data_IF_196704510432
#
_entry.id   IF_196704510432
#
_cell.length_a   1.000
_cell.length_b   1.000
_cell.length_c   1.000
_cell.angle_alpha   90.00
_cell.angle_beta   90.00
_cell.angle_gamma   90.00
#
_symmetry.space_group_name_H-M   'P 1'
#
loop_
_entity.id
_entity.type
_entity.pdbx_description
1 polymer ?
#
# COMPACT_ATOMS: atom_id res chain seq x y z
N UNK A 1 -26.61 -4.73 6.75
CA UNK A 1 -27.27 -5.64 8.16
C UNK A 1 -28.25 -6.52 8.66
N UNK A 2 -28.93 -6.86 7.28
CA UNK A 2 -29.87 -8.22 7.29
C UNK A 2 -29.18 -9.36 7.01
N UNK A 3 -28.18 -9.24 6.44
CA UNK A 3 -27.30 -10.27 6.10
C UNK A 3 -26.48 -10.76 7.40
N UNK A 4 -25.58 -10.03 8.02
CA UNK A 4 -24.71 -10.03 8.88
C UNK A 4 -25.15 -10.52 10.13
N UNK A 5 -26.69 -10.01 10.44
CA UNK A 5 -27.79 -10.61 11.11
C UNK A 5 -27.95 -12.03 11.49
N UNK A 6 -28.13 -12.36 10.03
CA UNK A 6 -28.51 -13.65 9.63
C UNK A 6 -27.63 -15.12 9.54
N UNK A 7 -26.33 -14.29 9.49
CA UNK A 7 -24.86 -14.89 9.81
C UNK A 7 -24.64 -15.10 11.36
N UNK A 8 -25.05 -13.98 12.48
CA UNK A 8 -24.63 -13.80 13.79
C UNK A 8 -23.58 -13.27 13.96
N UNK A 9 -23.03 -12.05 12.70
CA UNK A 9 -21.78 -11.23 12.36
C UNK A 9 -22.50 -9.84 13.28
N UNK A 10 -21.87 -9.69 14.40
CA UNK A 10 -21.92 -8.39 15.67
C UNK A 10 -20.94 -7.27 14.58
N UNK A 11 -21.33 -6.11 14.08
CA UNK A 11 -20.84 -4.66 13.32
C UNK A 11 -20.19 -3.87 14.19
N UNK A 12 -18.81 -3.56 14.44
CA UNK A 12 -18.74 -2.65 15.30
C UNK A 12 -18.69 -1.66 14.34
N UNK A 13 -19.08 -0.54 14.79
CA UNK A 13 -18.99 0.90 14.32
C UNK A 13 -17.35 1.75 14.27
N UNK A 14 -17.26 1.85 13.40
CA UNK A 14 -15.81 2.88 13.20
C UNK A 14 -16.06 4.37 13.00
N UNK A 15 -16.08 5.39 13.85
CA UNK A 15 -15.63 6.52 13.65
C UNK A 15 -15.30 7.22 12.24
N UNK A 16 -15.65 8.30 11.25
CA UNK A 16 -14.98 8.64 10.49
C UNK A 16 -13.71 9.29 10.72
N UNK A 17 -12.64 8.92 9.87
CA UNK A 17 -11.07 9.28 9.70
C UNK A 17 -10.41 8.75 10.94
N UNK A 18 -11.17 8.10 11.44
CA UNK A 18 -10.41 7.02 12.88
C UNK A 18 -9.68 5.66 12.75
N UNK A 19 -9.93 5.31 11.33
CA UNK A 19 -9.86 3.68 10.78
C UNK A 19 -8.08 3.46 11.33
N UNK A 20 -7.49 3.62 11.31
CA UNK A 20 -6.13 3.83 11.81
C UNK A 20 -5.93 3.22 13.13
N UNK A 21 -6.42 4.10 13.96
CA UNK A 21 -6.92 3.65 15.31
C UNK A 21 -7.60 2.36 15.59
N UNK A 22 -9.06 2.70 15.10
CA UNK A 22 -10.01 1.39 15.35
C UNK A 22 -10.39 0.35 14.71
N UNK A 23 -9.53 0.39 13.45
CA UNK A 23 -9.06 -1.20 13.11
C UNK A 23 -8.11 -1.88 12.94
N UNK A 24 -7.97 -2.97 13.27
CA UNK A 24 -7.06 -4.07 13.78
C UNK A 24 -5.56 -3.91 12.84
N UNK A 25 -6.42 -4.19 11.38
CA UNK A 25 -5.66 -4.06 10.36
C UNK A 25 -4.53 -2.89 9.75
N UNK A 26 -5.34 -1.76 10.34
CA UNK A 26 -4.42 -0.57 10.08
C UNK A 26 -3.40 -0.46 11.26
N UNK A 27 -4.37 -0.99 12.84
CA UNK A 27 -3.57 -0.55 13.62
C UNK A 27 -1.98 -1.75 13.99
N UNK A 28 -1.96 -2.90 13.14
CA UNK A 28 -1.00 -3.84 13.36
C UNK A 28 -0.70 -4.37 12.14
N UNK A 29 -0.97 -5.15 11.60
CA UNK A 29 -0.58 -5.93 10.37
C UNK A 29 -0.53 -5.55 8.82
N UNK A 30 -1.28 -4.42 8.33
CA UNK A 30 -0.98 -3.40 7.32
C UNK A 30 0.68 -2.79 6.88
N UNK A 31 0.83 -2.08 7.98
CA UNK A 31 2.31 -1.70 8.08
C UNK A 31 3.28 -2.84 7.50
N UNK A 32 3.49 -3.65 8.05
CA UNK A 32 4.57 -4.75 8.27
C UNK A 32 3.96 -5.44 7.12
N UNK A 33 3.14 -5.76 6.90
CA UNK A 33 2.59 -6.36 5.28
C UNK A 33 3.27 -5.40 4.09
N UNK A 34 2.72 -4.03 4.19
CA UNK A 34 3.28 -3.13 2.89
C UNK A 34 4.22 -3.01 3.12
N UNK A 35 5.66 -3.17 3.66
CA UNK A 35 6.86 -2.77 4.26
C UNK A 35 7.96 -4.12 3.73
N UNK A 36 7.07 -5.51 3.42
CA UNK A 36 7.50 -6.68 2.93
C UNK A 36 7.24 -6.74 1.60
N UNK A 37 6.42 -6.17 0.93
CA UNK A 37 5.55 -6.24 -0.16
C UNK A 37 6.62 -5.14 -0.93
N UNK A 38 6.86 -4.08 -0.29
CA UNK A 38 7.77 -2.88 -0.55
C UNK A 38 8.88 -3.70 -0.89
N UNK A 39 9.60 -4.20 0.08
CA UNK A 39 11.06 -5.17 -0.05
C UNK A 39 11.13 -5.78 -1.00
N UNK A 40 10.06 -6.98 -1.23
CA UNK A 40 9.79 -8.06 -2.51
C UNK A 40 10.02 -6.86 -3.89
N UNK A 41 9.55 -6.27 -3.78
CA UNK A 41 9.47 -4.96 -5.15
C UNK A 41 11.23 -4.73 -5.53
N UNK A 42 11.78 -3.96 -4.10
CA UNK A 42 13.10 -3.50 -4.29
C UNK A 42 13.68 -4.46 -4.70
N UNK A 43 13.32 -5.99 -4.08
CA UNK A 43 15.26 -6.81 -4.45
C UNK A 43 13.98 -7.34 -6.08
N UNK A 44 13.16 -7.22 -6.46
CA UNK A 44 12.62 -7.46 -7.78
C UNK A 44 13.53 -6.46 -9.04
N UNK A 45 13.62 -5.04 -8.55
CA UNK A 45 14.17 -3.95 -9.24
C UNK A 45 15.67 -4.44 -9.25
N UNK A 46 16.40 -4.75 -8.15
CA UNK A 46 17.67 -5.01 -7.57
C UNK A 46 18.16 -6.01 -8.86
N UNK A 47 17.47 -7.45 -8.72
CA UNK A 47 17.49 -8.21 -9.82
C UNK A 47 17.50 -7.71 -11.17
N UNK A 48 16.58 -7.09 -11.65
CA UNK A 48 16.63 -6.91 -12.98
C UNK A 48 17.51 -5.73 -13.29
N UNK A 49 18.24 -4.93 -12.41
CA UNK A 49 19.18 -4.06 -13.02
C UNK A 49 20.15 -4.75 -13.14
N UNK A 50 20.88 -5.44 -11.94
CA UNK A 50 22.25 -6.43 -12.09
C UNK A 50 21.95 -6.85 -13.87
N UNK A 51 20.62 -7.65 -13.94
CA UNK A 51 21.07 -8.51 -15.14
C UNK A 51 21.10 -7.67 -16.51
N UNK A 52 20.22 -6.51 -16.53
CA UNK A 52 20.76 -5.40 -17.33
C UNK A 52 22.05 -5.30 -17.42
N UNK A 53 22.55 -4.86 -16.37
CA UNK A 53 24.28 -4.70 -16.20
C UNK A 53 25.42 -5.27 -16.88
N UNK A 54 24.87 -7.00 -16.41
CA UNK A 54 25.52 -8.43 -16.76
C UNK A 54 25.75 -8.54 -18.36
N UNK A 55 24.08 -8.05 -18.97
CA UNK A 55 24.01 -7.81 -20.48
C UNK A 55 24.29 -6.89 -20.90
N UNK A 56 24.85 -5.87 -20.48
CA UNK A 56 24.98 -4.92 -21.09
C UNK A 56 23.74 -4.13 -22.20
N UNK A 57 23.11 -4.51 -21.92
CA UNK A 57 21.43 -3.83 -22.20
C UNK A 57 20.57 -2.43 -21.49
N UNK A 58 20.75 -1.76 -22.30
CA UNK A 58 19.67 -0.17 -21.35
C UNK A 58 18.45 -1.15 -20.59
N UNK A 59 18.30 -0.41 -19.54
CA UNK A 59 17.44 -1.09 -18.22
C UNK A 59 15.90 -0.94 -18.73
N UNK A 60 15.13 -1.61 -18.70
CA UNK A 60 13.73 -1.18 -19.32
C UNK A 60 12.89 -2.06 -17.84
N UNK A 61 12.38 -1.54 -16.29
CA UNK A 61 12.03 -1.95 -15.67
C UNK A 61 10.72 -2.76 -16.03
N UNK A 62 10.49 -4.39 -16.06
CA UNK A 62 9.51 -4.66 -15.98
C UNK A 62 8.81 -5.26 -14.84
N UNK A 63 7.29 -5.16 -14.51
CA UNK A 63 6.58 -5.19 -13.43
C UNK A 63 6.43 -6.40 -13.14
N UNK A 64 5.75 -6.81 -11.87
CA UNK A 64 5.40 -8.14 -11.70
C UNK A 64 4.46 -8.58 -12.26
N UNK A 65 4.69 -9.85 -12.37
CA UNK A 65 3.04 -10.28 -12.48
C UNK A 65 1.96 -10.27 -11.46
N UNK A 66 1.05 -10.82 -11.89
CA UNK A 66 -0.35 -10.65 -10.72
C UNK A 66 -0.18 -12.51 -9.75
N UNK A 67 0.92 -13.44 -10.42
CA UNK A 67 1.15 -14.31 -9.71
C UNK A 67 2.27 -13.99 -8.61
N UNK A 68 3.17 -13.35 -9.29
CA UNK A 68 4.41 -13.13 -8.69
C UNK A 68 4.10 -12.21 -6.95
N UNK A 69 2.76 -11.01 -7.63
CA UNK A 69 2.26 -10.59 -6.52
C UNK A 69 1.50 -11.26 -5.22
N UNK A 70 0.82 -12.25 -6.01
CA UNK A 70 -0.15 -13.16 -5.17
C UNK A 70 1.00 -14.19 -4.05
N UNK A 71 1.68 -14.19 -4.63
CA UNK A 71 2.98 -15.10 -3.77
C UNK A 71 3.48 -14.40 -2.94
N UNK A 72 4.02 -13.07 -3.13
CA UNK A 72 4.35 -12.32 -2.19
C UNK A 72 3.72 -11.98 -1.35
N UNK A 73 1.96 -11.87 -1.54
CA UNK A 73 1.08 -11.56 -0.12
C UNK A 73 1.44 -12.77 0.24
N UNK A 74 1.20 -13.76 0.03
CA UNK A 74 0.63 -15.45 0.20
C UNK A 74 2.11 -15.69 1.41
N UNK A 75 3.29 -15.46 0.80
CA UNK A 75 4.20 -15.49 2.22
C UNK A 75 4.50 -14.73 3.06
N UNK A 76 4.38 -13.30 2.65
CA UNK A 76 4.24 -12.15 3.69
C UNK A 76 3.37 -12.30 4.36
N UNK A 77 2.08 -13.14 4.66
CA UNK A 77 1.17 -13.20 5.41
C UNK A 77 1.32 -14.50 6.12
N UNK A 78 2.00 -15.59 5.64
CA UNK A 78 2.38 -16.73 6.27
C UNK A 78 3.71 -16.13 7.61
N UNK A 79 4.40 -15.64 7.24
CA UNK A 79 5.53 -14.98 7.99
C UNK A 79 4.92 -14.19 8.91
N UNK A 80 4.01 -13.81 8.82
CA UNK A 80 3.78 -12.46 9.74
C UNK A 80 3.14 -13.25 10.76
N UNK A 81 3.83 -12.86 12.18
CA UNK A 81 3.55 -12.88 13.66
C UNK A 81 2.03 -13.26 13.98
N UNK A 82 1.41 -14.20 14.62
CA UNK A 82 0.06 -14.07 15.02
C UNK A 82 -0.15 -12.76 16.44
N UNK A 83 1.07 -13.07 17.40
CA UNK A 83 1.40 -11.67 18.21
C UNK A 83 1.02 -10.54 17.69
N UNK A 84 1.52 -10.33 16.60
CA UNK A 84 1.13 -8.76 15.44
C UNK A 84 -0.09 -9.07 15.48
N UNK A 85 -0.81 -9.52 14.81
CA UNK A 85 -2.78 -9.87 14.73
C UNK A 85 -3.32 -9.68 16.25
N UNK A 86 -2.69 -10.57 16.77
CA UNK A 86 -3.41 -10.13 18.25
C UNK A 86 -3.32 -9.53 18.86
N UNK A 87 -2.52 -8.61 19.12
CA UNK A 87 -2.25 -7.20 19.18
C UNK A 87 -3.06 -5.96 18.65
N UNK A 88 -3.25 -6.10 17.71
CA UNK A 88 -3.46 -5.44 16.91
C UNK A 88 -5.41 -5.58 17.50
N UNK A 89 -5.94 -6.23 17.98
CA UNK A 89 -6.93 -6.76 17.99
C UNK A 89 -7.35 -5.98 19.93
N UNK A 90 -6.69 -6.27 20.58
CA UNK A 90 -5.90 -6.00 22.34
C UNK A 90 -5.57 -4.10 21.67
N UNK A 91 -4.96 -3.61 20.85
CA UNK A 91 -5.01 -2.15 21.05
C UNK A 91 -6.38 -1.38 20.42
N UNK A 92 -7.11 -2.30 19.53
CA UNK A 92 -9.15 -1.94 19.62
C UNK A 92 -9.70 -2.26 20.64
N UNK A 93 -8.83 -2.82 21.19
CA UNK A 93 -10.20 -2.86 22.72
C UNK A 93 -10.98 -4.08 22.60
N UNK A 94 -10.74 -4.62 20.88
CA UNK A 94 -11.90 -5.94 20.80
C UNK A 94 -12.01 -7.09 21.37
N UNK A 95 -10.62 -7.26 22.32
CA UNK A 95 -10.01 -8.77 22.94
C UNK A 95 -9.38 -8.29 24.15
N UNK A 96 -9.73 -9.03 25.35
CA UNK A 96 -9.25 -8.95 26.68
C UNK A 96 -7.43 -8.67 26.32
N UNK A 97 -6.89 -8.08 27.13
CA UNK A 97 -5.16 -8.32 27.46
C UNK A 97 -4.90 -7.41 27.09
N UNK A 98 -3.24 -6.89 27.94
CA UNK A 98 -2.51 -5.94 27.39
C UNK A 98 -1.55 -6.03 25.92
N UNK A 99 -2.05 -5.44 24.84
CA UNK A 99 -0.93 -5.83 23.91
C UNK A 99 0.84 -6.55 24.64
N UNK A 100 1.47 -6.70 23.72
CA UNK A 100 2.85 -7.37 24.18
C UNK A 100 3.59 -6.10 23.25
N UNK A 101 4.68 -5.52 23.93
CA UNK A 101 6.17 -5.02 23.01
C UNK A 101 6.41 -5.33 22.35
N UNK A 102 5.70 -5.90 20.62
CA UNK A 102 6.56 -5.98 19.73
C UNK A 102 6.63 -5.16 18.82
N UNK A 103 7.33 -4.45 18.95
CA UNK A 103 7.77 -3.65 17.55
C UNK A 103 8.26 -4.61 15.99
N UNK A 104 7.37 -4.47 15.42
CA UNK A 104 8.27 -5.23 14.15
C UNK A 104 9.07 -4.13 13.63
N UNK A 105 10.49 -4.65 13.48
CA UNK A 105 11.80 -3.98 12.84
C UNK A 105 11.31 -3.40 11.63
N UNK A 106 11.14 -2.08 11.16
CA UNK A 106 10.84 -2.21 9.58
C UNK A 106 12.53 -1.83 9.24
N UNK A 107 12.44 -2.55 8.50
CA UNK A 107 13.92 -2.42 7.37
C UNK A 107 13.89 -1.25 6.78
N UNK A 108 14.93 -0.21 6.75
CA UNK A 108 14.94 0.88 6.33
C UNK A 108 15.51 0.96 5.35
N UNK A 109 15.03 1.12 3.69
CA UNK A 109 16.10 0.89 2.67
C UNK A 109 17.12 1.77 2.47
N UNK A 110 18.09 0.67 2.38
CA UNK A 110 19.73 1.29 2.35
C UNK A 110 19.66 2.66 1.81
N UNK A 111 20.54 3.43 2.24
CA UNK A 111 20.97 4.44 1.40
C UNK A 111 21.29 4.62 0.36
N UNK A 112 21.88 3.54 0.45
CA UNK A 112 23.31 3.51 -0.32
C UNK A 112 22.44 3.05 -2.24
N UNK A 113 21.19 2.00 -2.08
CA UNK A 113 20.08 1.69 -3.06
C UNK A 113 19.71 2.44 -3.62
N UNK A 114 19.24 4.09 -2.79
CA UNK A 114 18.64 5.30 -3.06
C UNK A 114 19.38 5.88 -4.16
N UNK A 115 20.63 6.31 -3.94
CA UNK A 115 21.91 6.61 -4.48
C UNK A 115 21.85 5.67 -5.51
N UNK A 116 22.03 4.76 -5.96
CA UNK A 116 22.26 3.57 -7.18
C UNK A 116 21.01 3.81 -7.81
N UNK A 117 20.29 4.03 -7.41
CA UNK A 117 18.47 4.21 -8.33
C UNK A 117 18.70 5.96 -8.80
N UNK A 118 18.81 6.50 -8.03
CA UNK A 118 19.10 7.91 -8.78
C UNK A 118 20.24 8.25 -9.66
N UNK A 119 21.56 7.50 -9.57
CA UNK A 119 22.05 7.20 -10.17
C UNK A 119 22.13 6.16 -11.52
N UNK A 120 21.51 5.39 -12.16
CA UNK A 120 21.46 4.17 -12.69
C UNK A 120 20.05 4.30 -13.71
N UNK A 121 19.25 5.06 -13.10
CA UNK A 121 17.92 5.29 -13.60
C UNK A 121 18.21 7.03 -14.23
N UNK A 122 17.95 7.07 -14.98
CA UNK A 122 17.83 9.04 -16.14
C UNK A 122 16.74 8.96 -15.81
N UNK A 123 16.25 9.38 -14.90
CA UNK A 123 14.92 10.47 -14.52
C UNK A 123 15.21 11.87 -16.01
N UNK A 124 14.78 10.58 -16.73
CA UNK A 124 14.08 11.96 -17.62
C UNK A 124 12.81 12.54 -17.52
N UNK A 125 12.58 13.46 -17.13
CA UNK A 125 11.32 14.59 -16.73
C UNK A 125 10.90 14.49 -15.45
N UNK A 126 11.24 15.17 -14.57
CA UNK A 126 10.22 15.72 -13.46
C UNK A 126 9.13 16.08 -13.89
N UNK A 127 7.74 15.49 -13.67
CA UNK A 127 6.27 15.61 -13.88
C UNK A 127 6.55 17.25 -13.14
N UNK A 128 6.06 18.31 -13.80
CA UNK A 128 5.94 19.56 -13.55
C UNK A 128 4.68 19.54 -12.36
N UNK A 129 4.78 20.05 -11.42
CA UNK A 129 3.31 19.74 -10.62
C UNK A 129 2.49 21.11 -11.02
N UNK A 130 2.58 22.07 -11.83
CA UNK A 130 1.74 22.53 -12.51
C UNK A 130 0.89 22.49 -13.61
N UNK A 131 1.15 21.02 -14.47
CA UNK A 131 0.22 20.70 -15.33
C UNK A 131 -0.64 19.93 -14.95
N UNK A 132 -1.31 20.04 -13.77
CA UNK A 132 -1.82 18.57 -13.73
C UNK A 132 -3.55 19.13 -13.41
N UNK A 133 -4.02 20.70 -13.13
CA UNK A 133 -5.11 21.21 -12.98
C UNK A 133 -5.47 22.08 -14.20
N UNK A 134 -6.35 21.82 -15.31
CA UNK A 134 -7.42 22.64 -15.81
C UNK A 134 -8.60 22.66 -15.27
N UNK A 135 -8.49 23.85 -14.51
CA UNK A 135 -10.41 24.61 -14.24
C UNK A 135 -10.58 25.01 -15.92
N UNK A 136 -11.03 24.57 -15.99
CA UNK A 136 -12.09 25.21 -17.58
C UNK A 136 -13.39 24.10 -17.91
N UNK A 137 -13.99 24.27 -16.28
CA UNK A 137 -15.33 24.10 -17.09
C UNK A 137 -16.02 25.38 -16.89
N UNK A 138 -16.32 26.10 -17.95
CA UNK A 138 -16.82 27.14 -18.56
C UNK A 138 -18.36 26.69 -18.47
N UNK A 139 -18.92 27.06 -17.55
CA UNK A 139 -20.49 27.15 -17.96
C UNK A 139 -21.04 28.36 -19.01
N UNK A 140 -21.25 27.36 -20.25
CA UNK A 140 -22.09 28.13 -21.36
C UNK A 140 -23.35 27.71 -20.86
N UNK A 141 -24.22 28.36 -20.72
CA UNK A 141 -25.46 28.86 -20.78
C UNK A 141 -26.29 28.96 -21.99
N UNK A 142 -27.73 28.02 -21.96
CA UNK A 142 -28.33 28.24 -22.98
C UNK A 142 -29.71 28.26 -22.80
N UNK A 143 -29.98 28.72 -22.00
CA UNK A 143 -31.67 29.65 -22.34
C UNK A 143 -32.89 28.68 -22.61
N UNK A 144 -33.74 28.70 -22.30
CA UNK A 144 -35.11 28.65 -22.24
C UNK A 144 -35.48 28.39 -23.52
N UNK A 145 -37.06 27.56 -23.53
CA UNK A 145 -38.23 28.02 -24.10
C UNK A 145 -39.61 27.04 -23.75
N UNK A 146 -40.64 27.29 -23.16
CA UNK A 146 -42.04 26.66 -23.40
C UNK A 146 -42.04 25.85 -24.35
N UNK A 147 -42.86 24.72 -24.17
CA UNK A 147 -44.73 24.84 -25.32
C UNK A 147 -44.68 22.86 -24.83
N UNK A 148 -45.86 22.50 -24.11
CA UNK A 148 -47.37 22.60 -24.41
C UNK A 148 -47.88 21.73 -23.18
#
# INVERSE_FOLDING_TARGET
MAYAKSINVLLERIPPRFTWVCQPADVAWNRPLKARLRQNWLDMIRRQLRTSKLRGIPFKLQPPSRATIVEWIASTWADLPTTIVTNGFKKCQLIDGSPTDEDVAIDVVDEDVLANLVATCSIEETIDPGMDIDYEDTYDDVGSDDVE
#
